data_IF_918440582772
#
_entry.id   IF_918440582772
#
_cell.length_a   1.000
_cell.length_b   1.000
_cell.length_c   1.000
_cell.angle_alpha   90.00
_cell.angle_beta   90.00
_cell.angle_gamma   90.00
#
_symmetry.space_group_name_H-M   'P 1'
#
loop_
_entity.id
_entity.type
_entity.pdbx_description
1 polymer ?
#
# COMPACT_ATOMS: atom_id res chain seq x y z
N UNK A 1 7.80 14.60 5.03
CA UNK A 1 7.88 12.74 4.90
C UNK A 1 6.67 12.36 5.37
N UNK A 2 5.76 11.48 5.52
CA UNK A 2 4.81 10.49 6.09
C UNK A 2 5.68 10.09 7.26
N UNK A 3 4.05 10.27 8.67
CA UNK A 3 4.50 9.64 9.97
C UNK A 3 3.38 8.72 10.08
N UNK A 4 3.39 7.84 10.72
CA UNK A 4 2.57 6.81 11.38
C UNK A 4 2.03 7.48 12.05
N UNK A 5 0.89 7.33 11.61
CA UNK A 5 -0.84 7.91 12.89
C UNK A 5 -1.40 7.10 13.25
N UNK A 6 -2.34 7.31 14.43
CA UNK A 6 -3.58 6.71 14.66
C UNK A 6 -4.74 7.02 14.43
N UNK A 7 -6.12 6.51 14.19
CA UNK A 7 -6.95 6.84 13.63
C UNK A 7 -7.66 8.35 14.27
N UNK A 8 -6.99 8.58 15.67
CA UNK A 8 -7.61 10.29 15.75
C UNK A 8 -6.39 11.12 15.45
N UNK A 9 -5.29 10.61 14.60
CA UNK A 9 -3.92 11.62 13.86
C UNK A 9 -2.83 11.80 15.17
N UNK A 10 -2.91 10.54 16.41
CA UNK A 10 -2.11 10.57 17.24
C UNK A 10 -0.91 10.10 16.82
N UNK A 11 0.53 10.29 16.70
CA UNK A 11 1.43 9.85 16.39
C UNK A 11 2.27 8.70 16.85
N UNK A 12 3.10 7.90 16.32
CA UNK A 12 2.97 6.71 16.13
C UNK A 12 4.59 6.35 16.00
N UNK A 13 4.79 5.97 17.45
CA UNK A 13 7.18 6.03 17.02
C UNK A 13 7.36 4.42 16.11
N UNK A 14 6.72 4.18 15.15
CA UNK A 14 7.57 3.06 14.85
C UNK A 14 8.12 4.19 13.70
N UNK A 15 9.14 3.11 12.63
CA UNK A 15 10.46 3.71 11.82
C UNK A 15 9.48 3.29 10.80
N UNK A 16 9.72 4.63 9.60
CA UNK A 16 9.12 4.47 8.00
C UNK A 16 9.75 4.01 7.33
N UNK A 17 9.99 3.08 6.58
CA UNK A 17 10.97 2.64 5.38
C UNK A 17 10.14 2.05 4.21
N UNK A 18 9.60 1.27 3.89
CA UNK A 18 9.26 0.90 2.73
C UNK A 18 7.35 0.05 2.82
N UNK A 19 6.81 -0.06 1.54
CA UNK A 19 5.12 -0.48 1.94
C UNK A 19 5.46 -1.92 1.01
N UNK A 20 5.34 -3.27 1.39
CA UNK A 20 5.43 -4.60 0.48
C UNK A 20 3.72 -4.34 0.26
N UNK A 21 3.72 -4.27 -0.94
CA UNK A 21 2.23 -4.37 -1.67
C UNK A 21 2.06 -6.23 -2.29
N UNK A 22 1.00 -6.63 -2.61
CA UNK A 22 0.83 -7.40 -3.68
C UNK A 22 -0.14 -6.98 -4.23
N UNK A 23 0.16 -7.85 -5.47
CA UNK A 23 -0.80 -7.33 -6.80
C UNK A 23 -2.11 -8.16 -7.10
N UNK A 24 -2.76 -8.75 -7.63
CA UNK A 24 -3.86 -9.29 -8.47
C UNK A 24 -4.17 -10.50 -7.03
N UNK A 25 -4.78 -9.90 -6.44
CA UNK A 25 -5.35 -10.43 -4.69
C UNK A 25 -6.84 -10.61 -4.58
N UNK A 26 -7.32 -10.47 -5.46
CA UNK A 26 -8.93 -9.94 -5.37
C UNK A 26 -9.31 -10.36 -7.28
N UNK A 27 -10.25 -11.76 -6.92
CA UNK A 27 -10.48 -12.62 -7.90
C UNK A 27 -11.27 -11.68 -9.30
N UNK A 28 -12.45 -10.27 -9.05
CA UNK A 28 -13.12 -9.38 -9.78
C UNK A 28 -11.85 -8.10 -10.41
N UNK A 29 -10.84 -8.18 -9.37
CA UNK A 29 -9.80 -7.45 -10.12
C UNK A 29 -8.82 -7.88 -11.17
N UNK A 30 -8.37 -9.39 -10.61
CA UNK A 30 -8.10 -10.00 -11.68
C UNK A 30 -8.79 -10.07 -12.78
N UNK A 31 -10.22 -10.12 -12.97
CA UNK A 31 -11.17 -10.34 -14.04
C UNK A 31 -11.26 -8.72 -14.74
N UNK A 32 -11.34 -7.49 -14.22
CA UNK A 32 -10.87 -6.66 -14.89
C UNK A 32 -10.43 -5.97 -15.23
N UNK A 33 -9.05 -6.43 -15.34
CA UNK A 33 -7.84 -6.27 -15.69
C UNK A 33 -7.33 -7.18 -16.75
N UNK A 34 -8.18 -8.21 -17.47
CA UNK A 34 -8.10 -9.56 -18.21
C UNK A 34 -6.58 -9.87 -18.03
N UNK A 35 -6.28 -10.22 -16.64
CA UNK A 35 -5.60 -11.12 -15.79
C UNK A 35 -5.21 -12.50 -15.74
N UNK A 36 -4.23 -13.18 -15.66
CA UNK A 36 -4.90 -14.54 -15.06
C UNK A 36 -4.51 -14.45 -13.54
N UNK A 37 -4.65 -15.34 -12.92
CA UNK A 37 -4.62 -15.81 -11.87
C UNK A 37 -2.83 -16.49 -11.43
N UNK A 38 -2.46 -15.83 -10.36
CA UNK A 38 -1.12 -16.30 -10.27
C UNK A 38 -1.03 -17.43 -9.62
N UNK A 39 0.15 -18.58 -9.79
CA UNK A 39 0.56 -19.57 -8.54
C UNK A 39 1.39 -19.55 -7.85
N UNK A 40 1.48 -17.70 -8.01
CA UNK A 40 2.27 -17.07 -6.30
C UNK A 40 1.98 -16.03 -6.24
N UNK A 41 1.98 -14.85 -5.47
CA UNK A 41 2.02 -14.03 -4.98
C UNK A 41 2.54 -12.86 -5.28
N UNK A 42 2.28 -12.15 -6.68
CA UNK A 42 2.52 -11.21 -6.97
C UNK A 42 3.49 -9.80 -6.06
N UNK A 43 4.31 -10.04 -5.60
CA UNK A 43 5.02 -8.92 -4.22
C UNK A 43 5.53 -7.66 -5.22
N UNK A 44 5.48 -6.55 -4.68
CA UNK A 44 6.14 -5.16 -4.96
C UNK A 44 6.30 -4.61 -4.21
N UNK A 45 7.29 -3.59 -4.19
CA UNK A 45 7.81 -1.87 -3.03
C UNK A 45 7.59 -1.10 -3.94
N UNK A 46 7.10 -0.42 -2.88
CA UNK A 46 6.75 1.63 -2.52
C UNK A 46 7.66 1.59 -1.42
N UNK A 47 8.75 2.71 -1.86
CA UNK A 47 9.67 3.52 -1.08
C UNK A 47 9.08 4.48 -0.29
N UNK A 48 9.45 4.64 0.93
CA UNK A 48 9.02 5.54 1.93
C UNK A 48 8.59 7.29 1.00
N UNK A 49 9.17 7.45 -0.18
CA UNK A 49 9.21 8.58 -0.70
C UNK A 49 7.32 9.04 -1.09
N UNK A 50 6.77 7.53 -1.17
CA UNK A 50 5.13 7.26 -2.54
C UNK A 50 4.21 7.52 -0.92
N UNK A 51 4.69 7.37 0.21
CA UNK A 51 3.92 7.59 1.05
C UNK A 51 3.26 9.03 1.58
N UNK A 52 2.10 9.30 2.07
CA UNK A 52 1.61 10.51 2.36
C UNK A 52 0.72 10.77 3.21
N UNK A 53 -0.08 11.46 3.75
CA UNK A 53 -1.13 11.93 4.68
C UNK A 53 -2.62 11.61 3.88
N UNK A 54 -3.32 10.66 3.92
CA UNK A 54 -4.57 10.71 3.06
C UNK A 54 -5.62 11.74 3.44
N UNK A 55 -5.75 12.57 3.98
CA UNK A 55 -6.46 13.67 4.85
C UNK A 55 -6.41 15.34 4.37
N UNK A 56 -5.16 14.97 3.84
CA UNK A 56 -4.48 16.53 3.24
C UNK A 56 -4.50 16.12 1.53
N UNK A 57 -5.01 17.13 1.02
CA UNK A 57 -5.26 17.25 -0.68
C UNK A 57 -4.40 16.45 -1.43
N UNK A 58 -4.40 15.28 -2.05
CA UNK A 58 -3.84 14.54 -2.93
C UNK A 58 -3.26 15.58 -4.32
#
# INVERSE_FOLDING_TARGET
MYQHRNWQGALLDYPVSKVVCVGSNYANHIKEMGSATPEEPVLFIKPETALCDIRQPL
#
